data_IF_862502862636
#
_entry.id   IF_862502862636
#
_cell.length_a   1.000
_cell.length_b   1.000
_cell.length_c   1.000
_cell.angle_alpha   90.00
_cell.angle_beta   90.00
_cell.angle_gamma   90.00
#
_symmetry.space_group_name_H-M   'P 1'
#
loop_
_entity.id
_entity.type
_entity.pdbx_description
1 polymer ?
#
# COMPACT_ATOMS: atom_id res chain seq x y z
N UNK A 1 -27.83 -28.69 -3.30
CA UNK A 1 -26.96 -28.54 -2.15
C UNK A 1 -25.62 -29.07 -2.76
N UNK A 2 -24.99 -28.34 -3.44
CA UNK A 2 -23.88 -28.72 -3.74
C UNK A 2 -23.03 -29.51 -2.78
N UNK A 3 -22.60 -30.88 -2.70
CA UNK A 3 -22.39 -32.00 -1.67
C UNK A 3 -20.87 -31.48 -1.62
N UNK A 4 -19.93 -31.75 -0.56
CA UNK A 4 -18.62 -32.10 -0.10
C UNK A 4 -18.23 -32.86 -0.99
N UNK A 5 -17.08 -32.87 -1.70
CA UNK A 5 -15.96 -33.59 -2.31
C UNK A 5 -15.95 -35.03 -1.14
N UNK A 6 -15.64 -36.07 -1.85
CA UNK A 6 -15.46 -37.62 -1.02
C UNK A 6 -13.98 -37.06 -0.14
N UNK A 7 -13.62 -37.69 1.24
CA UNK A 7 -12.83 -37.34 1.78
C UNK A 7 -11.76 -37.99 0.99
N UNK A 8 -11.03 -38.68 0.71
CA UNK A 8 -9.90 -39.06 -0.09
C UNK A 8 -9.78 -38.33 -0.97
N UNK A 9 -11.14 -37.28 -2.06
CA UNK A 9 -10.55 -36.27 -2.45
C UNK A 9 -10.10 -34.91 -2.06
N UNK A 10 -10.59 -34.84 -0.98
CA UNK A 10 -10.38 -33.63 -0.33
C UNK A 10 -8.99 -33.79 0.54
N UNK A 11 -8.63 -35.24 0.69
CA UNK A 11 -6.60 -35.43 1.31
C UNK A 11 -5.88 -35.33 0.36
N UNK A 12 -6.43 -35.80 -1.08
CA UNK A 12 -6.22 -35.65 -2.74
C UNK A 12 -5.63 -34.13 -2.38
N UNK A 13 -6.67 -33.40 -2.91
CA UNK A 13 -6.69 -31.90 -2.82
C UNK A 13 -5.53 -30.98 -2.05
N UNK A 14 -5.56 -31.39 -0.93
CA UNK A 14 -4.58 -31.18 0.20
C UNK A 14 -3.03 -30.73 -0.26
N UNK A 15 -2.37 -32.13 -0.17
CA UNK A 15 -1.61 -32.80 -0.93
C UNK A 15 -0.98 -32.45 -2.01
N UNK A 16 -1.32 -32.70 -3.20
CA UNK A 16 -1.31 -31.30 -4.47
C UNK A 16 -1.11 -29.90 -3.84
N UNK A 17 -2.00 -29.27 -3.92
CA UNK A 17 -1.88 -27.93 -3.18
C UNK A 17 -0.63 -27.17 -2.51
N UNK A 18 -0.48 -28.27 -1.74
CA UNK A 18 0.89 -28.18 -1.10
C UNK A 18 2.07 -28.68 -1.33
N UNK A 19 2.20 -29.57 -1.72
CA UNK A 19 3.56 -30.13 -3.17
C UNK A 19 4.11 -29.08 -4.18
N UNK A 20 2.77 -28.45 -5.12
CA UNK A 20 2.51 -27.42 -5.57
C UNK A 20 3.22 -25.83 -5.26
N UNK A 21 2.67 -25.34 -3.76
CA UNK A 21 3.25 -24.56 -3.40
C UNK A 21 4.68 -24.52 -2.87
N UNK A 22 5.49 -26.01 -2.32
CA UNK A 22 6.02 -25.97 -1.89
C UNK A 22 7.59 -25.92 -3.09
N UNK A 23 7.04 -26.12 -4.67
CA UNK A 23 7.62 -25.72 -5.62
C UNK A 23 7.65 -24.30 -6.17
N UNK A 24 6.39 -24.01 -6.42
CA UNK A 24 6.36 -22.53 -7.24
C UNK A 24 5.88 -21.37 -5.59
N UNK A 25 5.91 -21.48 -4.72
CA UNK A 25 5.36 -20.39 -3.85
C UNK A 25 6.60 -20.92 -2.70
N UNK A 26 7.92 -20.50 -2.75
CA UNK A 26 8.61 -20.53 -1.92
C UNK A 26 8.66 -19.38 -0.36
N UNK A 27 7.82 -18.83 -0.23
CA UNK A 27 7.33 -17.98 0.67
C UNK A 27 5.97 -18.75 1.47
N UNK A 28 5.50 -19.48 1.18
CA UNK A 28 4.84 -20.10 1.87
C UNK A 28 5.14 -21.50 2.56
N UNK A 29 5.08 -21.10 3.54
CA UNK A 29 5.23 -22.57 4.34
C UNK A 29 4.62 -23.38 4.51
N UNK A 30 2.69 -23.49 4.04
CA UNK A 30 2.15 -24.23 4.22
C UNK A 30 0.76 -24.14 3.40
N UNK A 31 -0.19 -24.35 2.43
CA UNK A 31 -1.33 -24.49 2.12
C UNK A 31 -2.46 -25.00 2.92
N UNK A 32 -3.30 -24.23 3.78
CA UNK A 32 -4.53 -24.90 4.26
C UNK A 32 -5.86 -24.61 3.62
N UNK A 33 -6.33 -26.11 3.71
CA UNK A 33 -7.65 -25.96 3.06
C UNK A 33 -9.11 -26.84 3.62
N UNK A 34 -9.91 -25.58 3.95
CA UNK A 34 -11.16 -26.20 4.82
C UNK A 34 -11.95 -26.45 4.02
N UNK A 35 -13.13 -27.39 3.61
CA UNK A 35 -14.33 -27.80 3.09
C UNK A 35 -15.37 -27.23 3.62
N UNK A 36 -16.59 -26.41 3.28
CA UNK A 36 -18.04 -26.53 3.65
C UNK A 36 -18.90 -26.22 2.73
N UNK A 37 -20.03 -26.61 2.36
CA UNK A 37 -20.96 -26.55 1.46
C UNK A 37 -20.71 -26.84 0.28
N UNK A 38 -19.42 -27.45 -0.29
CA UNK A 38 -19.23 -28.15 -1.74
C UNK A 38 -18.27 -26.83 -2.10
N UNK A 39 -17.38 -26.16 -1.17
CA UNK A 39 -15.97 -25.20 -1.48
C UNK A 39 -15.12 -25.74 -0.77
N UNK A 40 -14.32 -25.67 -1.33
CA UNK A 40 -12.76 -25.05 -0.57
C UNK A 40 -12.13 -24.25 -0.17
N UNK A 41 -11.85 -23.62 0.75
CA UNK A 41 -11.37 -22.78 1.14
C UNK A 41 -10.05 -22.51 1.24
N UNK A 42 -9.10 -21.81 0.79
CA UNK A 42 -7.52 -22.21 0.61
C UNK A 42 -6.91 -20.52 1.26
N UNK A 43 -6.03 -21.25 2.10
CA UNK A 43 -5.37 -19.85 2.75
C UNK A 43 -4.41 -20.24 2.72
N UNK A 44 -3.13 -19.20 3.05
CA UNK A 44 -1.73 -19.30 2.54
C UNK A 44 -0.79 -19.35 4.05
N UNK A 45 -0.30 -20.19 4.68
CA UNK A 45 0.16 -20.03 6.13
C UNK A 45 1.80 -19.16 5.11
N UNK A 46 2.46 -18.18 5.95
CA UNK A 46 3.38 -17.49 5.52
C UNK A 46 4.82 -18.45 6.32
N UNK A 47 6.15 -18.26 6.10
CA UNK A 47 7.14 -18.43 6.87
C UNK A 47 6.95 -18.17 7.93
N UNK A 48 6.61 -17.48 8.38
CA UNK A 48 6.23 -16.06 9.62
C UNK A 48 5.32 -16.86 10.22
N UNK A 49 4.17 -17.08 10.16
CA UNK A 49 3.45 -18.24 10.76
C UNK A 49 1.82 -17.25 10.63
N UNK A 50 2.02 -16.40 9.84
CA UNK A 50 0.36 -15.66 9.34
C UNK A 50 -0.25 -16.18 8.27
N UNK A 51 -1.75 -16.54 8.75
CA UNK A 51 -2.57 -17.08 7.30
C UNK A 51 -3.06 -16.12 6.94
N UNK A 52 -2.90 -16.15 5.10
CA UNK A 52 -3.43 -15.16 4.39
C UNK A 52 -4.65 -16.32 3.36
N UNK A 53 -6.20 -15.61 3.35
CA UNK A 53 -7.17 -16.03 2.68
C UNK A 53 -6.67 -15.74 1.10
N UNK A 54 -6.62 -17.01 0.32
CA UNK A 54 -6.24 -16.90 -0.98
C UNK A 54 -7.28 -16.99 -2.08
N UNK A 55 -7.73 -18.45 -1.81
CA UNK A 55 -8.88 -18.33 -3.06
C UNK A 55 -10.11 -19.55 -2.75
N UNK A 56 -11.28 -20.00 -3.06
CA UNK A 56 -12.45 -20.51 -3.05
C UNK A 56 -12.10 -21.21 -4.39
N UNK A 57 -12.15 -22.41 -4.38
CA UNK A 57 -12.63 -23.57 -5.00
C UNK A 57 -14.21 -24.31 -4.77
N UNK A 58 -14.91 -24.07 -6.27
CA UNK A 58 -16.12 -24.85 -6.01
C UNK A 58 -15.96 -26.13 -6.75
N UNK A 59 -16.42 -27.41 -5.77
CA UNK A 59 -16.62 -28.34 -5.95
C UNK A 59 -17.58 -28.64 -7.52
N UNK A 60 -17.43 -29.07 -9.20
CA UNK A 60 -18.26 -29.42 -9.77
C UNK A 60 -19.10 -30.77 -9.99
N UNK A 61 -18.12 -31.48 -9.50
CA UNK A 61 -18.25 -32.78 -9.82
C UNK A 61 -17.33 -33.85 -10.70
N UNK A 62 -16.36 -32.74 -10.91
CA UNK A 62 -14.86 -33.60 -11.78
C UNK A 62 -13.60 -33.58 -10.69
N UNK A 63 -13.21 -34.49 -10.62
CA UNK A 63 -11.99 -34.63 -9.78
C UNK A 63 -10.59 -33.85 -9.69
N UNK A 64 -10.74 -33.11 -11.31
CA UNK A 64 -9.58 -32.02 -11.42
C UNK A 64 -9.98 -30.83 -11.87
N UNK A 65 -11.48 -30.68 -11.64
CA UNK A 65 -11.84 -29.02 -12.14
C UNK A 65 -12.43 -28.32 -11.51
N UNK A 66 -12.24 -27.05 -11.10
CA UNK A 66 -13.12 -26.47 -9.97
C UNK A 66 -13.60 -25.22 -10.68
N UNK A 67 -14.82 -24.55 -9.85
CA UNK A 67 -14.96 -23.24 -10.09
C UNK A 67 -13.77 -22.41 -9.29
N UNK A 68 -13.51 -21.11 -9.63
CA UNK A 68 -12.52 -20.41 -9.12
C UNK A 68 -13.65 -18.97 -8.67
N UNK A 69 -12.99 -18.69 -7.44
CA UNK A 69 -13.26 -17.44 -6.55
C UNK A 69 -11.67 -16.62 -6.13
N UNK A 70 -11.80 -15.60 -6.34
CA UNK A 70 -10.96 -14.90 -5.62
C UNK A 70 -10.84 -14.45 -4.41
N UNK A 71 -10.24 -14.46 -3.17
CA UNK A 71 -10.41 -13.60 -1.82
C UNK A 71 -10.26 -11.94 -2.28
N UNK A 72 -11.46 -11.09 -1.93
CA UNK A 72 -11.21 -9.91 -1.94
C UNK A 72 -10.97 -9.14 -0.16
N UNK A 73 -10.27 -8.94 -0.26
CA UNK A 73 -9.70 -8.02 1.20
C UNK A 73 -11.02 -6.72 1.65
N UNK A 74 -11.32 -6.29 0.23
CA UNK A 74 -11.94 -5.46 0.26
C UNK A 74 -13.27 -5.28 0.92
N UNK A 75 -14.01 -6.75 0.73
CA UNK A 75 -15.29 -6.53 1.21
C UNK A 75 -15.58 -8.05 2.21
N UNK A 76 -13.91 -8.66 2.17
CA UNK A 76 -14.01 -9.80 3.34
C UNK A 76 -14.67 -11.40 2.19
N UNK A 77 -14.52 -11.29 1.31
CA UNK A 77 -15.27 -12.40 0.16
C UNK A 77 -15.06 -12.65 -0.61
N UNK A 78 -15.45 -13.76 -1.36
CA UNK A 78 -14.78 -14.62 -2.09
C UNK A 78 -15.88 -13.95 -3.81
N UNK A 79 -15.21 -13.52 -4.96
CA UNK A 79 -15.21 -12.85 -6.12
C UNK A 79 -15.27 -14.21 -7.22
N UNK A 80 -16.27 -14.70 -7.91
CA UNK A 80 -16.13 -15.64 -9.37
C UNK A 80 -15.26 -14.77 -10.10
N UNK A 81 -14.09 -15.16 -10.74
CA UNK A 81 -13.20 -14.87 -11.67
C UNK A 81 -13.12 -16.08 -12.47
N UNK A 82 -12.76 -15.44 -13.99
CA UNK A 82 -12.12 -16.30 -15.42
C UNK A 82 -10.59 -16.53 -14.70
N UNK A 83 -10.15 -17.53 -15.43
CA UNK A 83 -8.96 -17.93 -15.68
C UNK A 83 -8.06 -17.18 -17.20
N UNK A 84 -6.92 -16.83 -17.38
CA UNK A 84 -6.46 -16.20 -18.37
C UNK A 84 -6.85 -16.84 -20.06
N UNK A 85 -7.07 -17.94 -19.97
CA UNK A 85 -7.91 -18.84 -20.74
C UNK A 85 -9.25 -18.52 -21.19
N UNK A 86 -9.61 -17.43 -20.39
CA UNK A 86 -11.35 -17.10 -20.67
C UNK A 86 -12.42 -18.03 -19.37
N UNK A 87 -11.75 -19.23 -19.08
CA UNK A 87 -12.61 -20.10 -18.22
C UNK A 87 -12.67 -20.21 -17.28
N UNK A 88 -13.80 -20.12 -16.69
CA UNK A 88 -14.60 -20.28 -15.21
C UNK A 88 -14.24 -21.19 -14.51
N UNK A 89 -13.94 -22.20 -15.03
CA UNK A 89 -13.12 -23.99 -14.05
C UNK A 89 -11.77 -24.43 -14.78
N UNK A 90 -10.95 -24.48 -14.15
CA UNK A 90 -9.49 -25.11 -14.37
C UNK A 90 -9.23 -25.99 -12.80
N UNK A 91 -7.52 -26.37 -13.09
CA UNK A 91 -6.93 -27.23 -12.06
C UNK A 91 -7.16 -25.94 -10.52
N UNK A 92 -6.84 -26.65 -9.88
CA UNK A 92 -6.59 -26.41 -8.37
C UNK A 92 -5.13 -25.60 -7.85
N UNK A 93 -4.59 -26.05 -9.03
CA UNK A 93 -3.20 -25.38 -8.86
C UNK A 93 -3.07 -24.10 -9.61
N UNK A 94 -3.55 -24.17 -10.70
CA UNK A 94 -3.71 -23.10 -11.82
C UNK A 94 -4.42 -21.88 -10.89
N UNK A 95 -5.39 -22.43 -10.14
CA UNK A 95 -6.36 -21.37 -9.15
C UNK A 95 -5.40 -20.73 -8.16
N UNK A 96 -4.60 -21.79 -7.79
CA UNK A 96 -3.45 -21.28 -6.09
C UNK A 96 -2.23 -20.72 -7.08
N UNK A 97 -1.62 -20.62 -7.90
CA UNK A 97 -0.80 -20.08 -9.25
C UNK A 97 -1.35 -18.37 -9.37
N UNK A 98 -2.75 -18.11 -10.28
CA UNK A 98 -3.50 -17.18 -9.86
C UNK A 98 -3.62 -16.27 -8.59
N UNK A 99 -3.82 -17.15 -7.80
CA UNK A 99 -3.90 -16.10 -6.52
C UNK A 99 -2.50 -15.88 -5.50
N UNK A 100 -1.81 -16.68 -5.82
CA UNK A 100 -0.64 -16.22 -5.53
C UNK A 100 0.22 -15.38 -6.17
N UNK A 101 0.03 -14.77 -7.71
CA UNK A 101 0.52 -14.00 -8.62
C UNK A 101 -0.21 -13.01 -7.76
N UNK A 102 -1.11 -12.56 -7.12
CA UNK A 102 -2.05 -11.48 -7.13
C UNK A 102 -2.08 -11.24 -5.48
N UNK A 103 -1.21 -11.82 -4.64
CA UNK A 103 -1.53 -11.96 -2.98
C UNK A 103 0.13 -12.10 -2.90
N UNK A 104 0.87 -12.83 -3.26
CA UNK A 104 2.47 -13.74 -2.95
C UNK A 104 3.12 -12.81 -3.72
N UNK A 105 3.26 -13.03 -4.60
CA UNK A 105 4.09 -11.81 -5.46
C UNK A 105 4.11 -10.40 -5.15
N UNK A 106 5.26 -9.75 -4.93
CA UNK A 106 5.28 -8.61 -5.26
C UNK A 106 5.12 -8.11 -6.61
N UNK A 107 4.36 -7.78 -7.03
CA UNK A 107 4.42 -7.34 -8.86
C UNK A 107 6.17 -7.13 -9.11
N UNK A 108 6.57 -7.92 -9.76
CA UNK A 108 8.56 -7.45 -9.90
C UNK A 108 8.03 -6.77 -11.01
N UNK A 109 8.50 -5.93 -12.24
CA UNK A 109 8.28 -5.12 -12.95
C UNK A 109 7.75 -6.00 -14.33
N UNK A 110 6.39 -5.91 -14.57
CA UNK A 110 5.50 -5.93 -15.87
C UNK A 110 6.35 -5.38 -17.36
N UNK A 111 7.68 -5.01 -17.16
CA UNK A 111 8.74 -4.14 -17.73
C UNK A 111 9.71 -4.16 -17.49
N UNK A 112 10.32 -3.88 -18.46
CA UNK A 112 12.59 -3.68 -17.95
C UNK A 112 12.90 -2.67 -17.04
N UNK A 113 12.91 -2.83 -16.21
CA UNK A 113 13.43 -2.22 -14.62
C UNK A 113 11.96 -1.36 -13.93
N UNK A 114 12.90 -0.33 -13.15
CA UNK A 114 11.96 0.25 -11.93
C UNK A 114 11.08 0.78 -12.43
N UNK A 115 9.84 1.54 -12.08
CA UNK A 115 8.98 2.13 -12.49
C UNK A 115 9.08 3.15 -12.35
N UNK A 116 9.29 4.39 -13.69
CA UNK A 116 9.78 5.52 -12.89
C UNK A 116 8.75 6.82 -12.37
N UNK A 117 9.37 7.51 -11.83
CA UNK A 117 8.67 8.28 -11.17
C UNK A 117 9.06 9.92 -11.69
N UNK A 118 8.41 10.90 -12.78
CA UNK A 118 8.09 11.75 -12.95
C UNK A 118 8.89 12.68 -11.74
N UNK A 119 9.69 13.37 -12.18
CA UNK A 119 10.11 15.08 -11.29
C UNK A 119 9.08 15.70 -11.31
N UNK A 120 8.26 15.78 -9.45
CA UNK A 120 7.18 16.70 -9.64
C UNK A 120 6.57 16.69 -7.97
N UNK A 121 5.51 16.49 -8.32
CA UNK A 121 4.67 15.86 -6.42
C UNK A 121 4.75 14.84 -6.97
N UNK A 122 4.76 14.05 -5.40
CA UNK A 122 4.83 12.88 -4.56
C UNK A 122 4.04 12.60 -3.42
N UNK A 123 2.74 12.11 -3.68
CA UNK A 123 1.65 11.89 -2.51
C UNK A 123 2.22 10.50 -2.09
N UNK A 124 2.46 10.53 -0.89
CA UNK A 124 1.99 9.04 0.11
C UNK A 124 0.65 9.51 0.66
N UNK A 125 0.28 7.64 0.41
CA UNK A 125 -0.96 7.88 0.33
C UNK A 125 -1.50 6.33 1.29
N UNK A 126 -1.44 6.43 2.70
CA UNK A 126 -1.77 5.28 3.81
C UNK A 126 -2.20 5.82 4.82
N UNK A 127 -2.80 4.67 5.57
CA UNK A 127 -3.03 5.32 6.93
C UNK A 127 -1.85 5.02 7.73
N UNK A 128 -1.54 5.50 9.40
CA UNK A 128 -0.88 5.24 10.23
C UNK A 128 -0.30 3.60 10.07
N UNK A 129 0.82 3.40 10.81
CA UNK A 129 1.38 2.55 10.40
C UNK A 129 1.78 1.88 9.01
N UNK A 130 1.50 1.74 8.25
CA UNK A 130 1.32 1.65 6.56
C UNK A 130 2.80 1.17 6.17
N UNK A 131 4.01 1.70 6.69
CA UNK A 131 5.24 1.80 6.54
C UNK A 131 5.87 3.12 5.45
N UNK A 132 5.27 3.78 5.22
CA UNK A 132 5.51 5.40 4.87
C UNK A 132 6.73 5.92 4.76
N UNK A 133 7.26 5.85 5.86
CA UNK A 133 8.15 6.40 6.93
C UNK A 133 9.47 5.83 6.75
N UNK A 134 9.13 4.17 6.64
CA UNK A 134 10.68 3.35 6.66
C UNK A 134 10.58 3.43 5.23
N UNK A 135 9.99 3.30 4.03
CA UNK A 135 9.79 3.56 2.98
C UNK A 135 10.96 4.33 2.15
N UNK A 136 10.02 5.79 2.88
CA UNK A 136 11.37 7.04 2.63
C UNK A 136 12.28 7.10 3.19
N UNK A 137 12.72 6.47 4.62
CA UNK A 137 14.15 6.63 4.91
C UNK A 137 14.81 5.43 4.25
N UNK A 138 14.14 4.73 3.44
CA UNK A 138 15.02 3.43 2.46
C UNK A 138 15.31 4.25 0.83
N UNK A 139 14.68 5.23 0.68
CA UNK A 139 14.81 5.47 -0.77
C UNK A 139 15.62 6.82 -0.42
N UNK A 140 15.77 7.69 0.60
CA UNK A 140 17.48 8.44 1.03
C UNK A 140 18.52 7.66 1.21
N UNK A 141 18.32 6.47 2.04
CA UNK A 141 19.58 6.17 1.99
C UNK A 141 20.32 5.13 0.95
N UNK A 142 19.33 5.04 -0.10
CA UNK A 142 20.10 4.39 -1.24
C UNK A 142 20.48 5.79 -1.96
N UNK A 143 20.00 6.85 -2.20
CA UNK A 143 19.88 7.76 -2.36
C UNK A 143 19.51 8.37 -3.59
N UNK A 144 17.98 7.86 -4.08
CA UNK A 144 17.11 7.76 -5.07
C UNK A 144 16.83 8.91 -5.32
N UNK A 145 16.42 9.57 -3.57
CA UNK A 145 15.55 10.77 -2.90
C UNK A 145 16.70 11.79 -2.28
N UNK A 146 16.80 12.97 -2.71
CA UNK A 146 17.25 13.41 -1.77
C UNK A 146 16.89 13.92 0.08
N UNK A 147 16.89 14.33 0.99
CA UNK A 147 16.39 14.01 2.12
C UNK A 147 15.79 15.25 2.06
N UNK A 148 16.18 16.40 1.88
CA UNK A 148 15.14 17.74 1.71
C UNK A 148 14.33 17.60 0.90
N UNK A 149 14.20 16.47 -0.73
CA UNK A 149 12.85 16.18 -0.93
C UNK A 149 11.64 16.20 -0.27
N UNK A 150 11.72 15.42 1.01
CA UNK A 150 11.40 14.58 1.99
C UNK A 150 9.96 16.18 2.92
N UNK A 151 8.92 16.00 2.46
CA UNK A 151 7.91 16.99 3.53
C UNK A 151 6.79 16.54 4.33
N UNK A 152 7.75 15.95 5.37
CA UNK A 152 6.70 15.70 6.30
C UNK A 152 6.23 16.50 7.56
N UNK A 153 4.49 16.32 7.42
CA UNK A 153 4.14 16.96 8.65
C UNK A 153 4.33 16.72 9.89
N UNK A 154 4.72 15.76 10.06
CA UNK A 154 4.55 15.21 11.31
C UNK A 154 6.55 16.05 11.71
N UNK A 155 7.06 16.12 11.08
CA UNK A 155 8.55 16.83 11.09
C UNK A 155 8.10 18.24 11.54
N UNK A 156 7.47 18.67 10.49
CA UNK A 156 7.17 20.07 10.64
C UNK A 156 6.45 20.34 12.32
N UNK A 157 5.70 19.78 12.42
CA UNK A 157 4.86 19.63 13.82
C UNK A 157 6.09 19.33 14.86
N UNK A 158 7.04 18.36 14.77
CA UNK A 158 7.86 18.66 15.83
C UNK A 158 9.02 19.99 16.30
N UNK A 159 9.44 20.55 14.42
CA UNK A 159 9.70 21.63 14.31
C UNK A 159 9.08 23.12 14.68
N UNK A 160 8.03 22.91 14.70
CA UNK A 160 6.91 24.12 15.25
C UNK A 160 6.82 24.42 16.51
N UNK A 161 6.91 22.86 17.00
CA UNK A 161 6.04 23.09 18.62
C UNK A 161 7.65 22.79 19.49
N UNK A 162 8.61 21.40 18.97
CA UNK A 162 9.47 21.26 19.49
C UNK A 162 10.63 22.84 19.72
N UNK A 163 10.39 23.84 19.40
CA UNK A 163 11.30 24.99 19.42
C UNK A 163 10.40 26.19 20.05
N UNK A 164 9.87 25.58 21.06
CA UNK A 164 9.46 26.05 21.99
C UNK A 164 9.92 27.86 22.55
N UNK A 165 9.95 29.10 22.25
CA UNK A 165 10.75 29.95 22.46
C UNK A 165 11.24 29.95 23.67
N UNK A 166 12.54 30.51 23.80
CA UNK A 166 13.28 30.95 25.47
C UNK A 166 13.00 31.86 25.48
N UNK A 167 11.69 32.18 26.44
CA UNK A 167 11.15 33.38 27.07
C UNK A 167 9.94 33.29 26.92
N UNK A 168 9.25 32.64 27.36
CA UNK A 168 7.94 33.02 27.41
C UNK A 168 7.47 33.44 29.04
N UNK A 169 7.03 34.68 29.15
CA UNK A 169 6.52 35.05 31.04
C UNK A 169 5.65 33.70 31.48
N UNK A 170 5.56 33.51 32.76
CA UNK A 170 4.79 32.37 33.65
C UNK A 170 3.06 32.56 33.44
N UNK A 171 3.17 33.79 32.92
CA UNK A 171 1.62 34.29 33.43
C UNK A 171 0.91 34.69 31.86
N UNK A 172 1.30 34.01 30.93
CA UNK A 172 0.68 33.39 29.45
C UNK A 172 -0.06 32.25 29.48
N UNK A 173 -1.08 32.01 29.93
CA UNK A 173 -2.31 31.22 29.53
C UNK A 173 -2.28 31.45 28.16
N UNK A 174 -1.28 30.73 26.96
CA UNK A 174 -1.55 30.63 25.58
C UNK A 174 -1.85 28.96 25.48
N UNK A 175 -3.43 28.80 25.58
CA UNK A 175 -3.83 27.46 25.16
C UNK A 175 -3.65 27.87 23.91
N UNK A 176 -2.92 27.79 23.26
CA UNK A 176 -3.34 27.82 21.51
C UNK A 176 -4.22 27.06 20.92
N UNK A 177 -4.85 27.28 20.13
CA UNK A 177 -5.78 26.46 19.97
C UNK A 177 -5.52 25.04 18.61
N UNK A 178 -5.96 24.01 18.92
CA UNK A 178 -4.85 22.54 18.21
C UNK A 178 -5.55 23.08 16.46
N UNK A 179 -6.45 23.64 16.15
CA UNK A 179 -6.89 23.48 14.65
C UNK A 179 -6.12 25.07 14.31
N UNK A 180 -5.74 25.74 14.80
CA UNK A 180 -4.67 26.88 14.49
C UNK A 180 -3.37 26.61 14.35
N UNK A 181 -2.79 25.18 15.00
CA UNK A 181 -1.57 24.71 14.98
C UNK A 181 -1.28 23.89 14.06
N UNK A 182 -2.69 22.73 13.70
CA UNK A 182 -2.80 21.89 12.36
C UNK A 182 -2.78 23.11 11.10
N UNK A 183 -3.62 23.74 11.53
CA UNK A 183 -3.46 25.24 10.08
C UNK A 183 -2.00 25.77 9.67
N UNK A 184 -1.06 26.09 10.86
CA UNK A 184 0.42 26.57 10.62
C UNK A 184 1.46 25.19 9.93
N UNK A 185 0.89 24.03 10.69
CA UNK A 185 1.97 23.00 9.73
C UNK A 185 1.03 22.67 8.34
N UNK A 186 -0.10 22.98 8.16
CA UNK A 186 -0.20 22.63 6.54
C UNK A 186 0.31 23.52 5.60
N UNK A 187 0.10 25.35 6.60
CA UNK A 187 0.91 26.05 5.47
C UNK A 187 2.22 26.15 5.27
N UNK A 188 3.16 25.75 6.39
CA UNK A 188 4.52 25.39 6.38
C UNK A 188 4.62 24.35 5.49
N UNK A 189 3.87 23.43 5.17
CA UNK A 189 4.00 21.96 4.26
C UNK A 189 3.95 22.52 2.46
N UNK A 190 2.99 23.14 2.77
CA UNK A 190 2.63 23.91 1.48
C UNK A 190 3.46 24.64 0.70
N UNK A 191 3.92 25.61 1.84
CA UNK A 191 5.37 26.43 1.42
C UNK A 191 6.63 25.54 1.26
N UNK A 192 6.88 24.65 2.41
CA UNK A 192 8.06 23.89 1.47
C UNK A 192 7.58 23.53 -0.15
N UNK A 193 6.73 22.76 -0.58
CA UNK A 193 6.32 22.17 -1.31
C UNK A 193 6.46 23.34 -2.77
N UNK A 194 5.67 24.34 -2.68
CA UNK A 194 5.64 25.30 -3.55
C UNK A 194 7.21 25.55 -3.88
N UNK A 195 7.83 25.65 -2.81
CA UNK A 195 9.79 26.21 -2.83
C UNK A 195 10.69 25.08 -3.73
N UNK A 196 10.05 23.84 -3.49
CA UNK A 196 10.67 23.01 -4.52
C UNK A 196 10.24 22.77 -5.92
N UNK A 197 8.78 22.97 -5.86
CA UNK A 197 7.82 23.19 -7.45
C UNK A 197 8.78 24.19 -7.97
N UNK A 198 8.44 25.04 -7.46
CA UNK A 198 9.14 26.42 -8.27
C UNK A 198 10.41 26.22 -8.68
N UNK A 199 11.11 25.41 -8.06
CA UNK A 199 12.90 25.49 -8.38
C UNK A 199 13.05 24.11 -9.29
N UNK A 200 11.49 23.38 -9.87
CA UNK A 200 11.87 22.41 -10.97
C UNK A 200 12.26 20.93 -9.95
N UNK A 201 12.13 21.43 -8.85
CA UNK A 201 12.60 20.05 -7.91
C UNK A 201 11.31 18.88 -7.57
N UNK A 202 11.58 17.26 -7.62
CA UNK A 202 10.71 16.71 -6.60
C UNK A 202 10.27 17.23 -5.38
N UNK A 203 9.38 16.88 -5.04
CA UNK A 203 8.64 17.07 -3.54
C UNK A 203 7.68 15.76 -3.23
N UNK A 204 7.99 15.25 -2.20
CA UNK A 204 7.49 14.14 -1.55
C UNK A 204 6.56 14.26 0.03
N UNK A 205 5.62 14.52 -0.62
CA UNK A 205 4.71 15.11 0.71
C UNK A 205 4.31 13.98 1.42
N UNK A 206 5.30 13.34 2.78
CA UNK A 206 4.83 12.54 3.62
C UNK A 206 3.67 12.82 4.33
N UNK A 207 2.73 12.08 4.27
CA UNK A 207 1.41 12.41 5.25
C UNK A 207 0.78 11.23 4.60
N UNK A 208 -0.64 11.35 5.92
CA UNK A 208 -1.24 9.99 5.71
C UNK A 208 -2.14 10.18 4.18
N UNK A 209 -2.27 11.44 3.48
CA UNK A 209 -3.48 11.55 2.10
C UNK A 209 -4.33 11.19 1.77
N UNK A 210 -5.06 9.94 2.87
CA UNK A 210 -6.15 9.42 2.75
C UNK A 210 -8.03 10.18 2.44
N UNK A 211 -7.64 11.47 3.07
CA UNK A 211 -8.94 12.17 2.03
C UNK A 211 -8.99 13.01 0.92
N UNK A 212 -9.90 12.71 0.02
CA UNK A 212 -9.92 13.93 -1.47
C UNK A 212 -9.46 15.36 -0.93
N UNK A 213 -9.91 15.93 0.03
CA UNK A 213 -9.75 17.37 0.34
C UNK A 213 -8.03 17.18 0.83
N UNK A 214 -7.30 16.32 1.61
CA UNK A 214 -6.09 17.02 1.81
C UNK A 214 -5.30 16.75 0.27
N UNK A 215 -5.82 15.96 -0.63
CA UNK A 215 -5.08 15.61 -2.04
C UNK A 215 -5.53 16.74 -2.80
N UNK A 216 -6.60 17.19 -2.56
CA UNK A 216 -7.07 17.97 -3.71
C UNK A 216 -6.35 19.74 -3.85
N UNK A 217 -6.00 19.62 -2.31
CA UNK A 217 -5.45 20.99 -2.24
C UNK A 217 -3.70 21.06 -2.69
N UNK A 218 -3.27 19.77 -2.62
CA UNK A 218 -1.73 19.41 -2.74
C UNK A 218 -1.89 19.55 -4.58
N UNK A 219 -2.69 18.89 -5.16
CA UNK A 219 -2.61 18.68 -6.34
C UNK A 219 -3.16 20.08 -7.29
N UNK A 220 -3.81 21.01 -6.93
CA UNK A 220 -4.17 22.15 -6.62
C UNK A 220 -2.93 23.11 -6.85
N UNK A 221 -1.44 22.55 -6.16
CA UNK A 221 -0.42 23.21 -5.85
C UNK A 221 0.24 22.89 -7.03
N UNK A 222 0.69 22.09 -7.06
CA UNK A 222 1.31 21.11 -8.33
C UNK A 222 1.20 21.62 -10.12
N UNK A 223 -0.25 21.61 -9.95
CA UNK A 223 -1.25 22.59 -11.36
C UNK A 223 -1.00 23.42 -11.43
N UNK A 224 -0.32 24.26 -10.33
CA UNK A 224 -0.03 25.49 -10.56
C UNK A 224 1.67 25.67 -11.19
N UNK A 225 2.47 24.84 -11.42
CA UNK A 225 4.08 24.85 -11.47
C UNK A 225 4.28 23.65 -12.53
N UNK A 226 2.69 23.30 -13.39
CA UNK A 226 2.58 22.29 -14.40
C UNK A 226 3.44 20.85 -14.00
N UNK A 227 3.66 20.45 -12.50
CA UNK A 227 4.05 19.18 -12.17
C UNK A 227 3.34 17.78 -12.50
N UNK A 228 3.50 16.86 -12.83
CA UNK A 228 3.34 15.92 -12.82
C UNK A 228 3.01 15.63 -11.41
N UNK A 229 1.86 14.79 -10.81
CA UNK A 229 0.99 14.06 -9.28
C UNK A 229 1.36 12.72 -9.81
N UNK A 230 2.23 12.10 -8.35
CA UNK A 230 2.81 10.92 -8.58
C UNK A 230 1.84 10.41 -7.48
N UNK A 231 0.94 9.44 -7.04
CA UNK A 231 0.74 9.05 -5.77
C UNK A 231 0.84 7.63 -6.09
N UNK A 232 1.69 7.03 -4.62
CA UNK A 232 1.96 6.11 -4.08
C UNK A 232 1.52 5.44 -2.60
N UNK A 233 0.77 4.48 -3.28
CA UNK A 233 -0.66 3.91 -2.23
C UNK A 233 -0.13 2.75 -0.99
N UNK A 234 0.25 2.79 0.01
CA UNK A 234 0.42 1.86 1.07
C UNK A 234 -1.09 1.21 1.65
N UNK A 235 -1.68 0.27 0.55
CA UNK A 235 -2.17 -1.02 1.09
C UNK A 235 -2.06 -2.16 1.95
N UNK A 236 -1.76 -2.10 3.17
CA UNK A 236 -1.44 -3.27 3.75
C UNK A 236 -3.05 -3.69 4.68
N UNK A 237 -2.89 -4.83 5.20
CA UNK A 237 -4.37 -5.04 5.39
C UNK A 237 -4.40 -4.80 7.09
N UNK A 238 -6.01 -4.52 7.57
CA UNK A 238 -6.27 -3.82 9.32
C UNK A 238 -5.30 -4.60 10.43
N UNK A 239 -5.48 -5.68 10.05
CA UNK A 239 -4.51 -6.79 10.80
C UNK A 239 -3.11 -6.37 11.23
N UNK A 240 -2.23 -6.44 10.20
CA UNK A 240 -0.78 -5.56 9.93
C UNK A 240 -0.86 -4.15 10.89
N UNK A 241 -1.95 -3.42 9.70
CA UNK A 241 -1.94 -2.20 10.46
C UNK A 241 -1.66 -1.96 11.93
N UNK A 242 -2.74 -2.61 12.63
CA UNK A 242 -2.90 -2.56 14.02
C UNK A 242 -1.84 -3.13 14.54
N UNK A 243 -0.98 -4.30 14.27
CA UNK A 243 0.14 -5.06 15.11
C UNK A 243 1.46 -4.14 15.07
N UNK A 244 1.37 -3.47 14.04
CA UNK A 244 2.20 -2.71 13.60
C UNK A 244 2.29 -1.02 14.49
N UNK A 245 1.31 -0.60 14.22
CA UNK A 245 0.78 0.26 15.50
C UNK A 245 0.99 0.08 16.76
N UNK A 246 0.57 -1.27 17.54
CA UNK A 246 0.93 -1.53 18.53
C UNK A 246 2.45 -1.87 18.80
N UNK A 247 3.04 -2.81 18.06
CA UNK A 247 5.12 -2.66 17.95
C UNK A 247 5.42 -1.42 18.18
N UNK A 248 4.72 0.37 17.58
CA UNK A 248 5.77 1.18 17.18
C UNK A 248 5.67 1.85 18.67
N UNK A 249 4.57 1.28 19.42
CA UNK A 249 4.59 1.87 21.10
C UNK A 249 4.49 3.49 21.40
N UNK A 250 3.90 4.39 19.77
CA UNK A 250 3.57 5.80 19.37
C UNK A 250 2.07 6.17 20.38
N UNK A 251 1.67 7.09 21.13
CA UNK A 251 0.42 7.46 21.79
C UNK A 251 -0.28 8.26 21.35
N UNK A 252 0.25 8.61 20.26
CA UNK A 252 -0.33 9.43 19.22
C UNK A 252 -1.21 9.37 18.05
N UNK A 253 -1.17 8.09 18.03
CA UNK A 253 -2.17 7.21 17.50
C UNK A 253 -3.03 6.45 18.14
N UNK A 254 -4.34 6.37 18.13
CA UNK A 254 -5.13 4.83 18.74
C UNK A 254 -5.35 3.68 17.25
N UNK A 255 -5.86 2.33 18.06
CA UNK A 255 -6.33 1.59 17.02
C UNK A 255 -7.65 2.14 16.41
N UNK A 256 -8.16 2.92 17.15
CA UNK A 256 -9.13 3.43 16.70
C UNK A 256 -9.28 3.63 15.14
N UNK A 257 -8.33 5.43 15.66
CA UNK A 257 -7.66 5.99 14.75
C UNK A 257 -7.15 5.53 13.38
N UNK A 258 -6.18 4.13 13.49
CA UNK A 258 -5.74 3.37 12.29
C UNK A 258 -7.53 3.04 11.82
N UNK A 259 -7.90 2.03 12.44
CA UNK A 259 -9.60 1.90 11.72
C UNK A 259 -9.83 2.57 10.85
N UNK A 260 -9.79 3.92 11.66
CA UNK A 260 -10.58 5.60 10.45
C UNK A 260 -10.08 5.65 9.30
N UNK A 261 -8.67 5.94 9.56
CA UNK A 261 -8.14 5.81 8.52
C UNK A 261 -7.93 4.71 7.28
N UNK A 262 -7.83 3.68 7.92
CA UNK A 262 -8.17 2.74 7.18
C UNK A 262 -9.16 2.29 5.96
N UNK A 263 -10.52 2.95 6.65
CA UNK A 263 -11.84 2.85 6.40
C UNK A 263 -11.72 4.01 5.07
N UNK A 264 -11.24 5.62 5.38
CA UNK A 264 -11.50 6.23 4.78
C UNK A 264 -10.35 5.97 3.30
N UNK A 265 -9.15 5.18 3.42
CA UNK A 265 -8.55 5.21 2.40
C UNK A 265 -9.10 3.82 1.31
N UNK A 266 -9.82 2.91 1.87
CA UNK A 266 -10.65 2.04 0.90
C UNK A 266 -11.75 2.55 0.75
N UNK A 267 -12.42 3.60 1.05
CA UNK A 267 -13.75 4.27 0.56
C UNK A 267 -13.04 5.34 -0.96
N UNK A 268 -11.84 6.23 -0.59
CA UNK A 268 -11.44 7.43 -1.27
C UNK A 268 -10.23 7.17 -2.06
N UNK A 269 -9.42 6.33 -1.85
CA UNK A 269 -8.05 5.93 -2.47
C UNK A 269 -7.72 4.81 -2.85
N UNK A 270 -8.78 4.68 -3.88
CA UNK A 270 -9.13 3.05 -5.02
C UNK A 270 -8.22 3.77 -6.52
N UNK A 271 -7.57 3.22 -7.21
CA UNK A 271 -6.60 3.87 -8.41
C UNK A 271 -7.19 4.91 -9.24
N UNK A 272 -7.95 4.22 -9.51
CA UNK A 272 -9.25 5.02 -10.53
C UNK A 272 -9.93 6.15 -10.05
N UNK A 273 -10.59 6.07 -8.52
CA UNK A 273 -10.55 7.65 -8.14
C UNK A 273 -9.26 8.47 -7.53
N UNK A 274 -8.06 7.91 -7.84
CA UNK A 274 -6.94 9.04 -6.91
C UNK A 274 -6.53 9.55 -8.75
N UNK A 275 -6.70 8.81 -10.01
CA UNK A 275 -6.36 9.17 -11.48
C UNK A 275 -7.89 10.09 -11.62
N UNK A 276 -8.94 10.10 -11.55
CA UNK A 276 -10.19 10.96 -11.55
C UNK A 276 -9.87 12.30 -10.83
N UNK A 277 -9.04 12.37 -9.50
CA UNK A 277 -8.90 13.63 -8.71
C UNK A 277 -7.84 14.06 -9.56
N UNK A 278 -7.03 13.85 -10.55
CA UNK A 278 -6.22 14.38 -11.28
C UNK A 278 -4.53 13.88 -10.65
N UNK A 279 -4.41 12.55 -10.42
CA UNK A 279 -3.10 12.05 -10.42
C UNK A 279 -2.85 11.79 -11.74
N UNK A 280 -1.51 12.38 -12.24
CA UNK A 280 -0.77 12.00 -13.72
C UNK A 280 -0.63 10.29 -13.02
N UNK A 281 -0.08 9.70 -12.24
CA UNK A 281 0.20 8.17 -11.96
C UNK A 281 0.05 8.11 -10.55
N UNK A 282 -0.55 6.73 -10.58
CA UNK A 282 -0.83 5.67 -9.13
C UNK A 282 -0.59 4.52 -9.32
N UNK A 283 0.68 4.50 -8.09
CA UNK A 283 1.42 2.91 -8.02
C UNK A 283 0.91 2.76 -6.60
N UNK A 284 0.47 0.88 -6.57
CA UNK A 284 0.89 0.70 -4.90
C UNK A 284 2.13 -0.09 -4.75
N UNK A 285 2.46 0.69 -3.83
CA UNK A 285 4.14 0.34 -3.38
C UNK A 285 4.09 -1.12 -2.40
N UNK A 286 4.72 -2.15 -2.85
CA UNK A 286 5.01 -3.27 -2.77
C UNK A 286 5.21 -3.41 -1.23
N UNK A 287 4.23 -4.33 -0.15
CA UNK A 287 4.24 -4.16 1.43
C UNK A 287 4.72 -5.95 1.43
N UNK A 288 4.97 -6.11 2.94
CA UNK A 288 5.33 -7.07 3.41
C UNK A 288 4.21 -8.36 3.25
N UNK A 289 3.31 -7.58 2.79
CA UNK A 289 2.70 -9.29 2.60
C UNK A 289 2.54 -9.49 1.39
N UNK A 290 3.04 -8.87 0.64
CA UNK A 290 3.86 -9.34 -0.81
C UNK A 290 4.97 -9.35 -0.62
N UNK A 291 5.64 -9.67 0.48
CA UNK A 291 7.03 -10.19 1.15
C UNK A 291 8.25 -9.19 0.74
N UNK A 292 8.06 -7.72 0.30
CA UNK A 292 8.95 -6.66 -0.18
C UNK A 292 8.77 -6.55 1.16
N UNK A 293 10.51 -6.21 1.65
CA UNK A 293 11.24 -5.14 2.10
C UNK A 293 11.30 -4.04 1.54
N UNK A 294 11.45 -3.05 2.77
CA UNK A 294 11.47 -1.55 2.35
C UNK A 294 12.11 -1.13 1.27
N UNK A 295 13.67 -2.06 1.45
CA UNK A 295 14.17 -1.70 0.50
C UNK A 295 14.06 -2.52 -1.30
N UNK A 296 13.73 -3.54 -1.00
CA UNK A 296 12.87 -3.77 -2.35
C UNK A 296 11.98 -3.24 -2.80
N UNK A 297 10.60 -2.55 -2.03
CA UNK A 297 9.69 -1.34 -2.25
C UNK A 297 10.54 -0.17 -2.84
N UNK A 298 11.68 0.11 -2.51
CA UNK A 298 12.10 1.11 -2.66
C UNK A 298 13.02 1.20 -4.09
N UNK A 299 13.39 -0.02 -4.76
CA UNK A 299 13.90 -0.72 -5.47
C UNK A 299 13.11 -0.55 -7.47
N UNK A 300 11.75 -0.99 -6.52
CA UNK A 300 10.50 -0.92 -7.55
C UNK A 300 10.45 0.73 -8.51
N UNK A 301 10.80 2.13 -7.55
CA UNK A 301 10.47 2.76 -8.68
C UNK A 301 12.12 3.43 -8.24
N UNK A 302 12.25 4.17 -9.82
CA UNK A 302 13.26 5.32 -10.11
C UNK A 302 12.83 6.71 -10.02
N UNK A 303 13.25 7.37 -9.55
CA UNK A 303 12.97 9.10 -9.63
C UNK A 303 13.98 9.67 -10.15
N UNK A 304 13.01 10.14 -10.92
CA UNK A 304 14.05 10.77 -12.38
C UNK A 304 14.50 12.44 -11.49
N UNK A 305 15.71 12.99 -11.06
CA UNK A 305 15.83 14.04 -10.68
C UNK A 305 16.27 14.97 -11.98
N UNK A 306 15.58 15.93 -12.03
CA UNK A 306 15.77 17.19 -12.99
C UNK A 306 17.45 17.80 -12.61
N UNK A 307 18.25 17.34 -13.33
CA UNK A 307 19.16 17.91 -13.10
C UNK A 307 19.66 18.99 -14.39
N UNK A 308 19.44 20.03 -14.21
CA UNK A 308 19.86 20.77 -15.52
C UNK A 308 19.31 20.79 -17.10
N UNK A 309 18.43 21.30 -17.24
CA UNK A 309 18.30 21.63 -18.90
C UNK A 309 19.92 21.93 -19.72
N UNK A 310 20.04 20.90 -20.58
CA UNK A 310 21.24 21.31 -21.48
C UNK A 310 20.92 21.88 -22.48
N UNK A 311 21.04 23.40 -22.37
CA UNK A 311 21.28 23.99 -23.42
C UNK A 311 20.18 24.69 -23.96
N UNK A 312 20.17 25.85 -24.08
CA UNK A 312 19.32 26.55 -25.40
C UNK A 312 20.74 27.24 -25.82
N UNK A 313 20.71 27.15 -27.51
CA UNK A 313 21.66 27.64 -27.93
C UNK A 313 21.80 29.23 -28.22
#
# INVERSE_FOLDING_TARGET
MPKNPPESMQHHLRRRLNAHAAEHWPRLARVHVRFRAGFAYVEGELKGGERLPLCRLRFTGALHTWGFALYEAGNGGYRDTTFPNGLTAGSAEEALDRAGDLRLTPHPPGGPGPTPVPAGLVLLVGPPASGKTSFVRTLIAHGRIDEDAVISSDEIRAELLGAAPTGTDPDTDSETDPDEVDARIFEERDRRIVARLAAGQTAVAESTNVTPQARARLIAIARRFDAPVTMLRFTPDLDLLLRQNAERGRTDTTAADVRAYAGVMARHARPGQLLAEGADAVHDVPGRLQGATPAEAAAHFSFTRRTEVPGLP
#
